data_IF_223421555104
#
_entry.id   IF_223421555104
#
_cell.length_a   1.000
_cell.length_b   1.000
_cell.length_c   1.000
_cell.angle_alpha   90.00
_cell.angle_beta   90.00
_cell.angle_gamma   90.00
#
_symmetry.space_group_name_H-M   'P 1'
#
loop_
_entity.id
_entity.type
_entity.pdbx_description
1 polymer ?
#
# COMPACT_ATOMS: atom_id res chain seq x y z
N UNK A 1 -19.19 -11.57 -6.38
CA UNK A 1 -18.43 -12.08 -6.40
C UNK A 1 -18.43 -12.73 -6.56
N UNK A 2 -18.68 -12.85 -6.62
CA UNK A 2 -18.49 -13.75 -6.31
C UNK A 2 -17.71 -13.73 -7.07
N UNK A 3 -17.02 -13.82 -7.20
CA UNK A 3 -17.03 -14.55 -8.03
C UNK A 3 -16.82 -15.28 -7.73
N UNK A 4 -16.41 -15.66 -8.38
CA UNK A 4 -16.22 -16.86 -8.26
C UNK A 4 -15.79 -17.05 -8.33
N UNK A 5 -15.99 -16.84 -9.34
CA UNK A 5 -15.32 -17.32 -9.47
C UNK A 5 -14.39 -17.86 -9.33
N UNK A 6 -14.55 -17.32 -9.56
CA UNK A 6 -13.47 -16.97 -9.51
C UNK A 6 -12.44 -17.69 -9.40
N UNK A 7 -12.30 -18.50 -9.17
CA UNK A 7 -11.47 -19.57 -9.22
C UNK A 7 -10.20 -18.73 -10.00
N UNK A 8 -10.52 -18.00 -10.11
CA UNK A 8 -9.20 -17.45 -11.26
C UNK A 8 -8.02 -17.18 -10.44
N UNK A 9 -7.94 -16.97 -9.28
CA UNK A 9 -7.34 -16.64 -8.37
C UNK A 9 -6.24 -17.64 -7.85
N UNK A 10 -6.36 -19.08 -8.13
CA UNK A 10 -6.18 -20.43 -7.58
C UNK A 10 -4.71 -20.40 -8.51
N UNK A 11 -3.64 -21.05 -7.82
CA UNK A 11 -2.50 -21.09 -8.39
C UNK A 11 -2.23 -19.81 -9.18
N UNK A 12 -2.88 -18.74 -8.85
CA UNK A 12 -2.23 -17.82 -9.80
C UNK A 12 -0.92 -16.95 -9.16
N UNK A 13 0.13 -17.00 -10.08
CA UNK A 13 1.52 -16.25 -9.68
C UNK A 13 1.33 -14.92 -9.09
N UNK A 14 0.64 -14.38 -10.21
CA UNK A 14 -0.01 -12.96 -9.67
C UNK A 14 -0.74 -12.87 -7.99
N UNK A 15 -1.29 -13.24 -7.88
CA UNK A 15 -1.84 -13.09 -6.38
C UNK A 15 -0.50 -13.43 -5.17
N UNK A 16 0.21 -14.65 -5.57
CA UNK A 16 0.87 -15.25 -4.67
C UNK A 16 2.25 -13.91 -4.81
N UNK A 17 2.69 -13.09 -5.61
CA UNK A 17 3.43 -12.08 -5.76
C UNK A 17 2.64 -10.62 -5.07
N UNK A 18 1.45 -10.35 -5.42
CA UNK A 18 0.79 -9.89 -4.71
C UNK A 18 0.85 -10.04 -2.57
N UNK A 19 0.98 -10.80 -2.47
CA UNK A 19 1.17 -11.32 -1.50
C UNK A 19 2.09 -11.01 -0.71
N UNK A 20 3.36 -11.76 -1.50
CA UNK A 20 4.38 -10.98 -0.85
C UNK A 20 5.01 -9.80 -0.67
N UNK A 21 4.59 -8.81 -1.98
CA UNK A 21 4.61 -7.50 -1.96
C UNK A 21 4.06 -6.93 -0.95
N UNK A 22 2.70 -7.33 -0.41
CA UNK A 22 2.41 -6.51 0.88
C UNK A 22 2.87 -7.02 1.90
N UNK A 23 2.92 -8.32 2.51
CA UNK A 23 4.17 -8.63 3.57
C UNK A 23 5.75 -7.92 3.33
N UNK A 24 6.12 -7.51 1.92
CA UNK A 24 7.80 -6.88 2.54
C UNK A 24 7.04 -5.38 2.61
N UNK A 25 6.07 -4.97 1.70
CA UNK A 25 5.70 -3.47 2.54
C UNK A 25 5.16 -3.22 4.22
N UNK A 26 4.97 -4.29 4.22
CA UNK A 26 4.76 -3.67 5.87
C UNK A 26 5.61 -4.47 6.97
N UNK A 27 6.77 -4.99 5.84
CA UNK A 27 7.79 -5.47 7.10
C UNK A 27 8.86 -3.62 6.75
N UNK A 28 8.74 -3.44 6.06
CA UNK A 28 9.55 -2.41 5.53
C UNK A 28 9.05 -1.04 6.40
N UNK A 29 7.53 -0.83 6.42
CA UNK A 29 6.87 -0.46 7.24
C UNK A 29 7.45 -0.04 9.16
N UNK A 30 7.75 -1.30 9.31
CA UNK A 30 8.30 -1.41 10.49
C UNK A 30 9.68 -1.18 11.20
N UNK A 31 10.51 -1.53 9.95
CA UNK A 31 12.05 -1.08 9.66
C UNK A 31 11.63 0.20 9.86
N UNK A 32 11.04 0.95 8.97
CA UNK A 32 11.66 2.26 8.83
C UNK A 32 11.16 3.22 10.03
N UNK A 33 10.30 2.52 10.87
CA UNK A 33 9.97 3.38 11.98
C UNK A 33 11.06 3.06 13.35
N UNK A 34 11.34 2.13 13.10
CA UNK A 34 12.68 1.64 14.09
C UNK A 34 12.20 0.95 15.33
N UNK A 35 10.88 0.38 14.98
CA UNK A 35 10.09 -0.55 15.75
C UNK A 35 9.82 -2.03 15.23
N UNK A 36 10.05 -3.19 15.60
CA UNK A 36 9.80 -4.47 15.65
C UNK A 36 8.37 -4.71 15.94
N UNK A 37 8.07 -3.84 16.64
CA UNK A 37 6.58 -4.45 17.17
C UNK A 37 5.41 -3.93 16.59
N UNK A 38 5.75 -3.03 15.96
CA UNK A 38 4.19 -2.02 15.48
C UNK A 38 4.53 -1.69 13.83
N UNK A 39 3.10 -1.57 13.36
CA UNK A 39 3.11 -1.14 11.67
C UNK A 39 2.37 0.32 12.21
N UNK A 40 2.78 1.14 11.17
CA UNK A 40 2.13 2.56 11.51
C UNK A 40 1.05 3.04 10.11
N UNK A 41 0.46 3.14 10.13
CA UNK A 41 -0.18 4.58 9.06
C UNK A 41 0.86 5.44 9.19
N UNK A 42 0.85 5.69 7.39
CA UNK A 42 1.70 6.63 7.18
C UNK A 42 0.93 7.99 7.43
N UNK A 43 0.00 7.99 7.13
CA UNK A 43 -0.68 9.47 7.00
C UNK A 43 -1.18 10.13 8.78
N UNK A 44 -1.89 8.99 9.47
CA UNK A 44 -2.06 9.76 10.79
C UNK A 44 -1.05 8.50 11.76
N UNK A 45 0.07 7.96 12.01
CA UNK A 45 0.87 7.88 12.55
C UNK A 45 -0.08 6.97 13.92
N UNK A 46 -1.41 6.26 13.39
CA UNK A 46 -1.62 5.61 14.76
C UNK A 46 -1.09 4.22 14.15
N UNK A 47 -0.47 3.47 15.58
CA UNK A 47 0.10 2.00 15.41
C UNK A 47 -0.84 0.94 15.75
N UNK A 48 -0.58 0.10 15.51
CA UNK A 48 -1.30 -1.75 15.68
C UNK A 48 -0.25 -2.33 15.24
N UNK A 49 -0.78 -3.78 16.15
CA UNK A 49 0.04 -4.28 16.40
C UNK A 49 0.32 -5.74 15.08
N UNK A 50 -0.88 -5.68 14.79
CA UNK A 50 -0.92 -6.27 13.29
C UNK A 50 -1.76 -5.65 12.44
N UNK A 51 -1.83 -6.30 11.03
CA UNK A 51 -2.50 -5.44 9.68
C UNK A 51 -4.07 -5.93 9.59
N UNK A 52 -4.42 -5.72 10.36
CA UNK A 52 -6.04 -6.37 9.77
C UNK A 52 -6.60 -4.86 9.92
N UNK A 53 -6.37 -3.85 10.77
CA UNK A 53 -6.97 -2.52 9.93
C UNK A 53 -6.23 -1.48 8.92
N UNK A 54 -5.56 -2.42 8.60
CA UNK A 54 -4.23 -1.43 8.14
C UNK A 54 -4.19 -1.98 6.64
N UNK A 55 -4.00 -1.12 5.24
CA UNK A 55 -3.87 -1.54 3.54
C UNK A 55 -2.25 -1.13 3.41
N UNK A 56 -1.86 -2.31 2.71
CA UNK A 56 -0.97 -1.93 1.90
C UNK A 56 -1.03 -1.07 0.59
N UNK A 57 -1.22 0.11 0.03
CA UNK A 57 -1.23 1.05 -0.73
C UNK A 57 -0.42 1.15 -2.08
N UNK A 58 -0.38 0.67 -3.21
CA UNK A 58 0.49 1.47 -4.78
C UNK A 58 0.30 2.87 -4.53
N UNK A 59 1.88 3.12 -4.38
CA UNK A 59 2.11 4.60 -4.85
C UNK A 59 1.69 4.85 -6.21
N UNK A 60 2.84 3.90 -6.75
CA UNK A 60 2.41 4.36 -7.74
C UNK A 60 1.23 3.05 -8.65
N UNK A 61 0.33 3.45 -9.08
CA UNK A 61 -0.79 2.52 -9.56
C UNK A 61 -0.62 1.28 -10.37
N UNK A 62 -1.38 -0.02 -9.83
CA UNK A 62 -1.68 -1.23 -10.20
C UNK A 62 -1.68 -1.59 -11.66
N UNK A 63 -2.71 -0.54 -12.54
CA UNK A 63 -2.99 -0.50 -13.80
C UNK A 63 -2.28 0.09 -14.23
N UNK A 64 -1.32 1.57 -14.30
CA UNK A 64 -0.51 1.91 -15.11
C UNK A 64 0.63 1.75 -15.02
N UNK A 65 1.04 1.15 -14.05
CA UNK A 65 2.32 1.18 -13.55
C UNK A 65 3.01 -0.23 -13.55
N UNK A 66 2.60 -1.43 -14.63
CA UNK A 66 2.60 -2.76 -13.99
C UNK A 66 4.35 -2.93 -14.22
N UNK A 67 5.35 -2.55 -14.32
CA UNK A 67 6.60 -2.35 -14.05
C UNK A 67 7.39 -2.32 -12.38
N UNK A 68 6.07 -1.45 -11.68
CA UNK A 68 6.17 -1.56 -10.05
C UNK A 68 5.05 -1.91 -9.31
N UNK A 69 4.58 -2.98 -10.02
CA UNK A 69 3.25 -3.51 -9.04
C UNK A 69 3.94 -4.32 -7.93
N UNK A 70 5.40 -5.06 -8.02
CA UNK A 70 5.66 -5.44 -6.91
C UNK A 70 6.89 -5.63 -6.22
N UNK A 71 7.40 -4.07 -6.56
CA UNK A 71 8.17 -3.32 -5.97
C UNK A 71 7.67 -3.02 -4.52
N UNK A 72 8.49 -3.56 -3.31
CA UNK A 72 7.96 -3.21 -1.95
C UNK A 72 8.15 -1.31 -1.63
N UNK A 73 8.77 -1.15 -2.53
CA UNK A 73 8.78 0.20 -2.06
C UNK A 73 7.95 1.43 -2.91
N UNK A 74 7.47 0.53 -3.84
CA UNK A 74 5.91 0.94 -4.11
C UNK A 74 4.64 0.88 -3.37
N UNK A 75 4.87 1.33 -1.99
CA UNK A 75 4.16 0.81 -0.85
C UNK A 75 3.85 1.83 0.20
N UNK A 76 2.86 1.84 0.70
CA UNK A 76 2.68 2.84 1.80
C UNK A 76 1.72 2.11 2.33
N UNK A 77 1.69 2.32 4.22
CA UNK A 77 0.67 1.66 4.71
C UNK A 77 -0.13 2.44 5.46
N UNK A 78 -1.77 2.58 5.42
CA UNK A 78 -2.24 3.69 5.87
C UNK A 78 -3.64 2.69 6.35
N UNK A 79 -3.96 3.29 7.60
CA UNK A 79 -5.31 2.48 7.98
C UNK A 79 -6.72 2.69 7.07
N UNK A 80 -7.89 2.07 7.63
CA UNK A 80 -8.87 2.05 6.42
C UNK A 80 -9.15 3.32 6.42
N UNK A 81 -9.21 4.57 7.42
CA UNK A 81 -9.95 5.75 7.33
C UNK A 81 -9.11 6.42 6.50
N UNK A 82 -7.71 6.29 6.65
CA UNK A 82 -6.96 7.03 5.75
C UNK A 82 -7.18 6.92 4.08
N UNK A 83 -6.83 5.58 4.15
CA UNK A 83 -6.64 4.95 2.67
C UNK A 83 -8.27 5.30 2.15
N UNK A 84 -9.60 5.17 2.77
CA UNK A 84 -10.77 5.70 2.40
C UNK A 84 -10.92 7.40 1.94
N UNK A 85 -10.56 7.53 2.84
CA UNK A 85 -10.27 9.37 2.77
C UNK A 85 -9.50 9.76 1.40
N UNK A 86 -8.39 9.17 1.57
CA UNK A 86 -7.68 8.95 0.32
C UNK A 86 -8.21 9.42 -1.65
N UNK A 87 -8.98 7.92 -1.46
CA UNK A 87 -10.11 7.25 -2.84
C UNK A 87 -11.11 8.63 -3.01
N UNK A 88 -11.28 8.74 -1.58
CA UNK A 88 -12.81 10.17 -1.56
C UNK A 88 -12.37 10.98 -2.40
N UNK A 89 -10.99 11.76 -1.81
CA UNK A 89 -10.55 13.34 -2.59
C UNK A 89 -10.02 13.07 -3.78
N UNK A 90 -9.33 12.05 -4.23
CA UNK A 90 -9.08 11.72 -5.61
C UNK A 90 -9.38 10.85 -6.31
N UNK A 91 -10.31 10.13 -6.36
CA UNK A 91 -11.05 9.06 -6.75
C UNK A 91 -9.99 8.16 -7.83
N UNK A 92 -10.26 8.84 -9.46
CA UNK A 92 -9.87 7.73 -10.22
C UNK A 92 -8.35 8.81 -10.43
N UNK A 93 -8.06 10.25 -10.16
CA UNK A 93 -6.76 10.78 -10.07
C UNK A 93 -5.70 10.15 -10.13
N UNK A 94 -5.65 9.72 -8.61
CA UNK A 94 -4.39 9.51 -8.12
C UNK A 94 -4.14 8.47 -9.12
N UNK A 95 -4.68 7.35 -10.00
CA UNK A 95 -3.94 6.28 -10.85
C UNK A 95 -2.96 6.88 -11.76
N UNK A 96 -2.92 8.13 -11.96
CA UNK A 96 -2.18 8.68 -12.94
C UNK A 96 -0.67 9.85 -12.35
N UNK A 97 -1.33 9.65 -10.61
CA UNK A 97 -0.72 11.04 -10.29
C UNK A 97 -0.22 10.50 -9.04
N UNK A 98 1.16 9.64 -8.67
CA UNK A 98 2.02 9.08 -7.57
C UNK A 98 2.01 10.27 -6.57
N UNK A 99 2.09 11.36 -7.42
CA UNK A 99 2.41 12.49 -6.40
C UNK A 99 1.19 13.05 -5.38
N UNK A 100 0.04 12.59 -5.57
CA UNK A 100 -0.82 13.06 -4.88
C UNK A 100 -0.81 12.04 -3.64
N UNK A 101 -0.52 10.92 -3.66
CA UNK A 101 -0.29 10.28 -2.25
C UNK A 101 0.87 10.43 -1.55
N UNK A 102 2.37 11.03 -1.77
CA UNK A 102 3.03 11.55 -1.41
C UNK A 102 2.67 12.95 -0.80
N UNK A 103 1.65 14.05 -1.37
CA UNK A 103 1.34 14.82 -0.78
C UNK A 103 0.13 14.88 0.28
N UNK A 104 -0.61 13.70 0.16
CA UNK A 104 -1.45 13.05 1.15
C UNK A 104 -0.76 12.74 2.40
N UNK A 105 0.42 12.24 2.48
CA UNK A 105 1.24 11.46 3.28
C UNK A 105 2.02 12.20 3.97
N UNK A 106 2.12 13.57 3.38
CA UNK A 106 3.73 14.60 4.49
C UNK A 106 4.91 14.36 3.90
N UNK A 107 4.81 13.45 2.81
CA UNK A 107 6.48 13.31 2.45
C UNK A 107 6.63 13.54 0.80
N UNK A 108 7.66 13.82 0.38
CA UNK A 108 8.29 13.33 -0.90
C UNK A 108 8.72 12.18 -1.18
N UNK A 109 8.80 11.59 -2.16
CA UNK A 109 9.37 10.52 -2.51
C UNK A 109 10.90 10.00 -2.02
N UNK A 110 11.52 11.28 -1.75
CA UNK A 110 12.87 10.54 -1.88
C UNK A 110 13.04 10.25 -0.03
N UNK A 111 12.14 10.97 0.69
CA UNK A 111 11.78 10.34 1.96
C UNK A 111 11.52 8.62 1.70
N UNK A 112 10.79 8.34 0.92
CA UNK A 112 10.48 6.84 1.31
C UNK A 112 11.78 6.25 0.96
N UNK A 113 12.83 6.89 0.69
CA UNK A 113 13.79 5.95 -0.14
C UNK A 113 14.93 5.38 0.59
N UNK A 114 14.89 6.50 1.96
CA UNK A 114 15.57 6.31 3.29
C UNK A 114 15.44 5.76 4.38
#
# INVERSE_FOLDING_TARGET
>A
MRFKPGNRWKSNKGELRYKIWRKNVFELNKAKRGSSKFYVCEKCNKRRKTTKVLHAHHIYSWNKFPNKRYDRNNGVVLCWKCHNAFHRKHKFEALNKPELLWEYIGKDKDDNNT
#
